data_IF_945179990657
#
_entry.id   IF_945179990657
#
_cell.length_a   1.000
_cell.length_b   1.000
_cell.length_c   1.000
_cell.angle_alpha   90.00
_cell.angle_beta   90.00
_cell.angle_gamma   90.00
#
_symmetry.space_group_name_H-M   'P 1'
#
loop_
_entity.id
_entity.type
_entity.pdbx_description
1 polymer ?
#
# COMPACT_ATOMS: atom_id res chain seq x y z
N UNK A 1 -24.08 11.57 -46.60
CA UNK A 1 -23.62 10.63 -46.38
C UNK A 1 -22.37 10.30 -46.44
N UNK A 2 -21.44 10.72 -47.04
CA UNK A 2 -19.99 10.26 -47.05
C UNK A 2 -19.61 11.27 -45.68
N UNK A 3 -19.41 12.35 -45.31
CA UNK A 3 -19.24 13.13 -44.49
C UNK A 3 -19.55 12.31 -42.66
N UNK A 4 -20.86 11.69 -42.97
CA UNK A 4 -21.16 11.14 -41.77
C UNK A 4 -20.57 9.62 -41.31
N UNK A 5 -20.42 8.99 -42.10
CA UNK A 5 -19.51 7.87 -42.12
C UNK A 5 -18.11 8.23 -41.78
N UNK A 6 -17.35 9.55 -42.53
CA UNK A 6 -16.02 9.74 -41.33
C UNK A 6 -15.94 10.16 -40.60
N UNK A 7 -17.09 10.88 -39.87
CA UNK A 7 -17.22 11.65 -38.16
C UNK A 7 -17.10 10.22 -37.35
N UNK A 8 -18.18 9.16 -38.00
CA UNK A 8 -18.22 7.94 -37.13
C UNK A 8 -16.78 7.26 -37.29
N UNK A 9 -16.27 6.59 -38.28
CA UNK A 9 -14.88 6.94 -38.24
C UNK A 9 -13.35 7.05 -37.29
N UNK A 10 -14.01 8.51 -37.44
CA UNK A 10 -13.00 9.02 -36.55
C UNK A 10 -13.68 8.72 -34.71
N UNK A 11 -14.34 8.43 -34.72
CA UNK A 11 -14.92 8.44 -33.18
C UNK A 11 -14.95 7.01 -32.97
N UNK A 12 -14.51 6.35 -33.34
CA UNK A 12 -14.20 4.90 -33.18
C UNK A 12 -12.60 4.19 -32.82
N UNK A 13 -11.94 5.62 -33.78
CA UNK A 13 -10.05 5.71 -33.19
C UNK A 13 -10.20 6.51 -31.89
N UNK A 14 -10.64 7.03 -31.01
CA UNK A 14 -10.74 7.76 -29.79
C UNK A 14 -11.11 6.88 -28.68
N UNK A 15 -11.51 5.80 -28.74
CA UNK A 15 -11.97 4.85 -28.07
C UNK A 15 -10.21 3.51 -27.47
N UNK A 16 -9.23 3.55 -29.10
CA UNK A 16 -8.38 2.64 -28.57
C UNK A 16 -6.95 2.74 -27.55
N UNK A 17 -7.31 3.24 -26.53
CA UNK A 17 -6.16 3.09 -25.51
C UNK A 17 -6.48 2.81 -24.29
N UNK A 18 -6.49 1.39 -23.95
CA UNK A 18 -6.34 0.65 -22.62
C UNK A 18 -4.97 0.21 -22.90
N UNK A 19 -3.51 0.99 -22.00
CA UNK A 19 -2.82 0.41 -21.53
C UNK A 19 -2.96 -0.41 -20.14
N UNK A 20 -3.15 -1.81 -20.76
CA UNK A 20 -2.92 -2.53 -19.00
C UNK A 20 -1.33 -2.74 -18.82
N UNK A 21 -0.93 -1.86 -18.24
CA UNK A 21 0.35 -1.95 -17.29
C UNK A 21 0.45 -3.01 -16.48
N UNK A 22 1.49 -4.30 -16.75
CA UNK A 22 1.73 -4.98 -16.04
C UNK A 22 2.39 -4.72 -14.39
N UNK A 23 1.57 -4.63 -13.73
CA UNK A 23 2.03 -4.14 -11.94
C UNK A 23 2.65 -5.13 -11.42
N UNK A 24 4.07 -5.15 -11.52
CA UNK A 24 4.65 -6.27 -10.29
C UNK A 24 3.79 -6.07 -8.74
N UNK A 25 3.57 -4.84 -8.19
CA UNK A 25 3.11 -4.85 -7.22
C UNK A 25 1.76 -3.97 -7.37
N UNK A 26 0.80 -4.68 -6.44
CA UNK A 26 -0.61 -3.91 -6.32
C UNK A 26 -0.47 -3.38 -4.79
N UNK A 27 -1.11 -2.35 -4.86
CA UNK A 27 -1.66 -1.42 -3.19
C UNK A 27 -2.74 -2.23 -2.60
N UNK A 28 -2.89 -3.47 -1.95
CA UNK A 28 -4.03 -3.25 -1.18
C UNK A 28 -4.89 -2.41 -0.35
N UNK A 29 -6.00 -2.76 -0.04
CA UNK A 29 -6.49 -1.54 0.99
C UNK A 29 -6.73 -2.44 2.44
N UNK A 30 -6.97 -2.08 3.27
CA UNK A 30 -6.92 -2.55 4.33
C UNK A 30 -8.49 -3.15 4.86
N UNK A 31 -9.24 -3.35 3.81
CA UNK A 31 -10.36 -3.09 3.78
C UNK A 31 -10.46 -4.91 3.03
N UNK A 32 -9.51 -5.20 2.12
CA UNK A 32 -9.25 -6.53 1.55
C UNK A 32 -8.02 -7.21 2.31
N UNK A 33 -7.63 -7.10 2.83
CA UNK A 33 -6.32 -7.53 3.50
C UNK A 33 -6.82 -7.85 5.27
N UNK A 34 -7.82 -7.31 5.53
CA UNK A 34 -7.68 -6.59 6.83
C UNK A 34 -6.88 -6.19 7.75
N UNK A 35 -5.95 -5.59 6.78
CA UNK A 35 -4.53 -5.07 7.92
C UNK A 35 -4.82 -4.00 7.69
N UNK A 36 -5.06 -3.25 9.30
CA UNK A 36 -4.85 -2.27 9.58
C UNK A 36 -3.84 -1.48 10.30
N UNK A 37 -2.79 -1.49 10.09
CA UNK A 37 -1.57 -1.94 11.32
C UNK A 37 -1.36 -0.06 10.61
N UNK A 38 -0.71 0.56 11.24
CA UNK A 38 -0.14 1.99 11.36
C UNK A 38 0.98 1.98 12.25
N UNK A 39 2.55 2.36 12.13
CA UNK A 39 3.42 2.68 12.46
C UNK A 39 3.35 4.56 12.78
N UNK A 40 2.12 4.87 13.56
CA UNK A 40 2.37 6.09 13.83
C UNK A 40 2.99 6.76 14.82
N UNK A 41 3.49 7.83 14.45
CA UNK A 41 4.78 8.85 15.40
C UNK A 41 3.97 9.86 15.97
N UNK A 42 3.72 9.97 16.81
CA UNK A 42 3.15 11.17 17.93
C UNK A 42 4.31 12.38 19.06
N UNK A 43 4.19 13.04 18.08
CA UNK A 43 5.71 13.89 18.91
C UNK A 43 5.31 14.35 19.79
N UNK A 44 6.06 14.60 20.78
CA UNK A 44 6.10 14.42 22.32
C UNK A 44 6.88 15.58 22.99
N UNK A 45 6.65 16.85 23.98
CA UNK A 45 7.99 17.29 24.31
C UNK A 45 9.47 16.74 24.86
N UNK A 46 9.36 15.68 25.33
CA UNK A 46 10.03 14.89 26.18
C UNK A 46 10.67 13.54 25.32
N UNK A 47 10.09 13.11 24.36
CA UNK A 47 10.56 12.33 23.89
C UNK A 47 9.84 12.71 21.82
N UNK A 48 11.06 13.13 21.20
CA UNK A 48 10.89 13.75 19.42
C UNK A 48 12.17 13.25 19.31
N UNK A 49 12.62 13.78 17.88
CA UNK A 49 13.71 13.41 17.34
C UNK A 49 15.08 14.16 17.80
N UNK A 50 14.97 15.51 18.39
CA UNK A 50 15.91 16.07 19.06
C UNK A 50 16.59 15.57 20.24
N UNK A 51 15.21 14.51 21.16
CA UNK A 51 15.49 13.81 22.45
C UNK A 51 15.79 12.39 22.23
N UNK A 52 15.79 12.08 21.21
CA UNK A 52 15.70 10.64 20.60
C UNK A 52 16.15 10.74 19.20
N UNK A 53 17.38 10.39 18.95
CA UNK A 53 18.08 9.99 17.61
C UNK A 53 17.50 9.74 16.37
N UNK A 54 16.98 8.12 17.21
CA UNK A 54 16.65 7.44 15.96
C UNK A 54 15.12 7.19 15.78
N UNK A 55 14.34 8.68 16.39
CA UNK A 55 12.90 8.70 16.43
C UNK A 55 12.02 8.27 14.91
N UNK A 56 12.56 8.08 13.56
CA UNK A 56 12.14 8.46 13.35
C UNK A 56 12.83 7.00 11.84
N UNK A 57 13.72 6.16 12.52
CA UNK A 57 14.00 4.78 11.70
C UNK A 57 13.32 4.17 11.88
N UNK A 58 11.84 4.06 11.67
CA UNK A 58 10.71 2.77 10.98
C UNK A 58 11.15 1.84 11.69
N UNK A 59 10.10 0.71 11.87
CA UNK A 59 9.74 -0.21 12.15
C UNK A 59 10.29 -1.63 11.06
N UNK A 60 9.71 -3.14 11.62
CA UNK A 60 10.29 -4.07 10.88
C UNK A 60 8.86 -5.05 10.52
N UNK A 61 9.20 -5.59 9.38
CA UNK A 61 8.15 -7.30 9.09
C UNK A 61 8.96 -7.92 8.72
N UNK A 62 8.08 -9.07 9.99
CA UNK A 62 8.63 -10.09 9.43
C UNK A 62 7.70 -11.75 8.95
N UNK A 63 7.84 -12.04 8.12
CA UNK A 63 6.71 -13.33 7.71
C UNK A 63 7.26 -14.99 8.38
N UNK A 64 6.10 -15.26 8.68
CA UNK A 64 6.65 -16.82 9.36
C UNK A 64 4.89 -17.08 9.90
N UNK A 65 5.45 -18.78 9.97
CA UNK A 65 4.10 -19.68 10.69
C UNK A 65 4.33 -19.92 12.01
N UNK A 66 3.61 -18.94 12.64
CA UNK A 66 4.24 -18.98 13.89
C UNK A 66 3.31 -19.88 15.05
N UNK A 67 2.19 -19.33 14.44
CA UNK A 67 1.14 -21.00 15.15
C UNK A 67 1.21 -22.55 14.56
N UNK A 68 1.98 -22.31 13.28
CA UNK A 68 2.17 -23.87 12.53
C UNK A 68 0.90 -24.20 12.00
N UNK A 69 -0.06 -23.56 11.55
CA UNK A 69 -1.33 -24.08 10.82
C UNK A 69 -1.13 -24.19 9.30
N UNK A 70 0.37 -24.14 8.88
CA UNK A 70 0.54 -24.00 7.21
C UNK A 70 0.03 -22.64 7.07
N UNK A 71 -0.36 -21.38 7.51
CA UNK A 71 -0.50 -20.29 6.71
C UNK A 71 0.49 -19.24 7.27
N UNK A 72 0.85 -18.30 6.24
CA UNK A 72 2.19 -16.84 6.96
C UNK A 72 1.36 -16.00 7.74
N UNK A 73 1.86 -16.08 8.76
CA UNK A 73 1.57 -14.75 9.93
C UNK A 73 2.44 -13.64 9.40
N UNK A 74 1.95 -12.66 9.86
CA UNK A 74 2.17 -11.18 9.42
C UNK A 74 2.91 -10.32 10.31
N UNK A 75 4.41 -10.53 10.85
CA UNK A 75 4.48 -9.24 12.20
C UNK A 75 4.88 -8.19 12.21
N UNK A 76 4.16 -6.97 12.61
CA UNK A 76 4.52 -6.02 12.71
C UNK A 76 5.14 -5.62 13.94
N UNK A 77 6.32 -4.75 13.71
CA UNK A 77 6.98 -4.15 14.61
C UNK A 77 6.82 -2.45 14.70
N UNK A 78 6.66 -1.61 15.60
CA UNK A 78 6.27 -0.39 16.03
C UNK A 78 7.51 0.31 16.34
N UNK A 79 7.96 1.79 16.02
CA UNK A 79 8.63 2.71 16.79
C UNK A 79 7.94 2.86 18.27
N UNK A 80 7.07 3.62 18.76
CA UNK A 80 5.98 3.90 19.69
C UNK A 80 5.00 3.63 19.85
N UNK A 81 4.66 2.57 19.67
CA UNK A 81 2.85 1.58 19.44
C UNK A 81 3.52 0.30 19.60
N UNK A 82 2.53 -0.30 20.17
CA UNK A 82 2.45 -2.06 20.48
C UNK A 82 2.54 -2.57 18.60
N UNK A 83 3.87 -3.62 19.10
CA UNK A 83 4.00 -4.26 17.51
C UNK A 83 2.50 -5.48 17.74
N UNK A 84 1.99 -5.64 16.38
CA UNK A 84 0.96 -6.51 16.02
C UNK A 84 1.36 -7.60 15.34
N UNK A 85 0.32 -8.83 15.31
CA UNK A 85 0.56 -9.94 14.59
C UNK A 85 -0.87 -10.20 14.30
#
# INVERSE_FOLDING_TARGET
MRYLLLVYISFIFLFSCSKTELKLFEKLSSNQTGIDFKNDLSFKEDFNIFTYRNYYNGGGVGLGDINNDGLLDIYFTSNLNQNKL
#
